data_IF_276608693499
#
_entry.id   IF_276608693499
#
_cell.length_a   1.000
_cell.length_b   1.000
_cell.length_c   1.000
_cell.angle_alpha   90.00
_cell.angle_beta   90.00
_cell.angle_gamma   90.00
#
_symmetry.space_group_name_H-M   'P 1'
#
loop_
_entity.id
_entity.type
_entity.pdbx_description
1 polymer ?
#
# COMPACT_ATOMS: atom_id res chain seq x y z
N UNK A 1 -13.02 14.40 -9.36
CA UNK A 1 -12.28 13.86 -8.50
C UNK A 1 -12.62 12.79 -8.05
N UNK A 2 -12.50 11.64 -8.40
CA UNK A 2 -12.54 10.24 -7.56
C UNK A 2 -11.68 10.52 -5.94
N UNK A 3 -12.19 10.74 -4.74
CA UNK A 3 -11.55 11.17 -3.40
C UNK A 3 -11.01 9.39 -3.42
N UNK A 4 -9.57 8.96 -3.69
CA UNK A 4 -8.79 7.69 -3.60
C UNK A 4 -9.08 7.34 -2.28
N UNK A 5 -10.34 7.10 -1.76
CA UNK A 5 -10.86 6.39 -0.10
C UNK A 5 -9.85 5.64 0.11
N UNK A 6 -9.00 5.35 1.05
CA UNK A 6 -7.69 4.11 1.37
C UNK A 6 -8.84 3.47 2.97
N UNK A 7 -9.22 2.73 2.79
CA UNK A 7 -9.50 1.82 4.00
C UNK A 7 -8.15 1.25 5.09
N UNK A 8 -8.25 1.27 6.19
CA UNK A 8 -7.31 0.73 7.27
C UNK A 8 -8.34 0.14 8.17
N UNK A 9 -7.98 -1.26 8.47
CA UNK A 9 -8.57 -1.96 9.39
C UNK A 9 -7.82 -2.36 10.76
N UNK A 10 -8.18 -2.69 11.74
CA UNK A 10 -7.91 -2.92 12.77
C UNK A 10 -8.56 -4.14 13.82
N UNK A 11 -7.96 -5.18 13.93
CA UNK A 11 -8.92 -6.00 14.73
C UNK A 11 -8.15 -6.48 15.88
N UNK A 12 -9.04 -5.85 17.25
CA UNK A 12 -8.58 -5.38 18.53
C UNK A 12 -9.13 -6.19 19.26
N UNK A 13 -8.64 -6.90 19.66
CA UNK A 13 -8.52 -8.57 21.01
C UNK A 13 -8.32 -7.95 22.02
N UNK A 14 -9.44 -8.13 23.06
CA UNK A 14 -9.43 -8.12 24.39
C UNK A 14 -8.71 -9.42 25.30
N UNK A 15 -8.21 -9.96 24.54
CA UNK A 15 -7.67 -11.47 25.41
C UNK A 15 -8.58 -12.57 26.12
N UNK A 16 -9.70 -12.23 26.00
CA UNK A 16 -11.05 -12.71 26.74
C UNK A 16 -12.15 -12.93 26.22
N UNK A 17 -13.34 -14.01 26.15
CA UNK A 17 -14.67 -14.12 25.79
C UNK A 17 -15.45 -13.22 26.12
N UNK A 18 -15.96 -12.74 25.76
CA UNK A 18 -17.21 -11.23 25.91
C UNK A 18 -16.35 -10.28 26.79
N UNK A 19 -14.83 -10.22 26.27
CA UNK A 19 -14.44 -9.27 26.57
C UNK A 19 -14.57 -7.56 26.21
N UNK A 20 -15.54 -7.76 25.07
CA UNK A 20 -15.58 -6.08 24.28
C UNK A 20 -17.06 -5.67 25.21
N UNK A 21 -17.40 -6.23 26.36
CA UNK A 21 -18.09 -5.17 27.50
C UNK A 21 -17.57 -4.85 28.25
N UNK A 22 -16.01 -5.02 28.63
CA UNK A 22 -15.34 -4.89 30.14
C UNK A 22 -14.89 -3.17 29.18
N UNK A 23 -15.61 -1.97 29.88
CA UNK A 23 -15.17 -0.59 30.31
C UNK A 23 -13.80 -0.72 29.90
N UNK A 24 -13.00 -1.06 30.69
CA UNK A 24 -11.30 -0.61 30.91
C UNK A 24 -11.11 -0.85 28.77
N UNK A 25 -11.36 -2.09 28.41
CA UNK A 25 -10.98 -2.13 27.08
C UNK A 25 -12.25 -1.47 26.28
N UNK A 26 -12.97 -1.13 26.49
CA UNK A 26 -13.41 -0.03 25.52
C UNK A 26 -13.05 1.05 25.74
N UNK A 27 -12.68 1.63 26.73
CA UNK A 27 -11.84 2.92 26.85
C UNK A 27 -10.89 3.18 26.19
N UNK A 28 -10.03 2.16 26.35
CA UNK A 28 -8.69 2.12 25.63
C UNK A 28 -9.03 2.53 24.22
N UNK A 29 -9.97 1.12 23.85
CA UNK A 29 -10.22 0.83 22.21
C UNK A 29 -10.86 2.88 21.60
N UNK A 30 -11.57 2.82 22.64
CA UNK A 30 -12.35 4.78 22.21
C UNK A 30 -10.96 5.65 22.35
N UNK A 31 -10.41 5.61 22.92
CA UNK A 31 -9.26 6.43 23.61
C UNK A 31 -8.31 6.07 21.85
N UNK A 32 -8.17 5.24 21.45
CA UNK A 32 -7.25 4.54 20.02
C UNK A 32 -7.94 5.76 18.73
N UNK A 33 -9.40 5.43 19.29
CA UNK A 33 -10.16 6.06 18.03
C UNK A 33 -10.31 7.81 18.16
N UNK A 34 -10.47 8.04 18.92
CA UNK A 34 -10.05 9.73 19.47
C UNK A 34 -8.41 9.95 18.64
N UNK A 35 -7.36 8.98 19.04
CA UNK A 35 -6.47 9.54 18.60
C UNK A 35 -6.45 9.05 17.25
N UNK A 36 -6.90 8.77 16.21
CA UNK A 36 -6.67 8.20 15.30
C UNK A 36 -7.52 9.62 14.30
N UNK A 37 -8.60 9.74 14.72
CA UNK A 37 -9.56 10.83 13.74
C UNK A 37 -8.65 12.02 14.24
N UNK A 38 -7.41 12.31 15.17
CA UNK A 38 -6.94 13.56 14.55
C UNK A 38 -5.61 13.17 14.17
N UNK A 39 -5.60 12.01 13.40
CA UNK A 39 -4.51 12.41 12.05
C UNK A 39 -4.55 12.90 11.22
N UNK A 40 -3.96 13.51 10.14
CA UNK A 40 -3.65 13.86 9.13
C UNK A 40 -4.16 13.19 8.21
N UNK A 41 -5.37 13.53 6.89
CA UNK A 41 -5.48 12.26 6.08
C UNK A 41 -6.70 11.94 6.46
N UNK A 42 -6.70 11.38 7.68
CA UNK A 42 -8.04 10.50 8.10
C UNK A 42 -9.06 11.58 7.98
N UNK A 43 -10.12 10.56 7.29
CA UNK A 43 -11.73 11.50 6.77
C UNK A 43 -12.51 11.11 8.34
N UNK A 44 -12.52 9.39 8.82
CA UNK A 44 -13.55 9.12 9.46
C UNK A 44 -12.98 7.89 9.71
N UNK A 45 -13.40 7.59 10.83
CA UNK A 45 -13.18 6.39 12.07
C UNK A 45 -14.31 5.70 12.39
N UNK A 46 -14.55 4.44 12.04
CA UNK A 46 -15.91 3.42 12.42
C UNK A 46 -14.96 2.79 13.61
N UNK A 47 -16.26 2.58 14.70
CA UNK A 47 -15.83 1.53 15.59
C UNK A 47 -16.98 1.31 16.54
N UNK A 48 -17.17 0.14 17.05
CA UNK A 48 -18.32 -0.41 18.07
C UNK A 48 -18.46 0.49 19.12
N UNK A 49 -17.14 1.23 19.88
CA UNK A 49 -17.28 1.83 20.87
C UNK A 49 -18.64 3.25 20.51
N UNK A 50 -18.46 4.06 19.12
CA UNK A 50 -19.43 4.77 18.62
C UNK A 50 -20.57 4.41 18.95
N UNK A 51 -20.86 2.75 18.90
CA UNK A 51 -22.69 2.28 19.00
C UNK A 51 -23.09 2.38 20.27
N UNK A 52 -21.95 1.71 21.41
CA UNK A 52 -22.15 1.43 22.81
C UNK A 52 -21.91 3.45 23.33
N UNK A 53 -21.57 4.24 23.21
CA UNK A 53 -21.60 5.76 23.56
C UNK A 53 -22.95 5.78 23.16
N UNK A 54 -23.48 5.61 22.20
CA UNK A 54 -25.00 6.17 21.32
C UNK A 54 -25.93 5.48 22.35
N UNK A 55 -25.70 4.30 22.71
CA UNK A 55 -26.53 3.52 23.20
C UNK A 55 -26.78 3.66 24.70
N UNK A 56 -25.78 3.78 25.62
CA UNK A 56 -25.29 4.80 26.87
C UNK A 56 -26.01 5.87 26.89
N UNK A 57 -26.34 7.00 25.85
CA UNK A 57 -26.88 8.21 25.90
C UNK A 57 -28.80 7.49 25.86
N UNK A 58 -28.90 6.64 24.71
CA UNK A 58 -30.49 6.67 24.32
C UNK A 58 -31.09 6.01 25.42
N UNK A 59 -30.56 4.94 25.82
CA UNK A 59 -30.52 4.71 27.62
C UNK A 59 -31.03 5.12 28.79
N UNK A 60 -30.35 6.40 28.32
CA UNK A 60 -30.39 7.31 29.75
C UNK A 60 -31.31 8.72 29.43
N UNK A 61 -32.29 9.20 28.29
CA UNK A 61 -33.15 9.70 27.85
C UNK A 61 -32.66 10.49 26.71
N UNK A 62 -31.94 10.35 25.92
CA UNK A 62 -31.22 11.15 24.94
C UNK A 62 -29.87 12.12 25.62
N UNK A 63 -29.81 12.64 27.26
CA UNK A 63 -29.13 13.42 27.72
C UNK A 63 -27.72 13.02 27.26
N UNK A 64 -26.51 14.28 26.79
CA UNK A 64 -25.95 14.53 26.06
C UNK A 64 -24.33 13.78 26.67
N UNK A 65 -24.70 13.82 28.65
CA UNK A 65 -23.48 13.30 29.42
C UNK A 65 -23.49 11.82 29.49
N UNK A 66 -24.03 11.50 28.74
CA UNK A 66 -24.04 10.07 28.71
C UNK A 66 -23.69 9.34 27.69
N UNK A 67 -23.17 10.56 26.69
CA UNK A 67 -22.48 9.81 25.14
C UNK A 67 -20.80 9.88 25.78
N UNK A 68 -21.32 8.29 25.99
CA UNK A 68 -19.69 8.20 27.36
C UNK A 68 -19.48 6.30 27.41
N UNK A 69 -18.24 5.49 27.70
CA UNK A 69 -18.46 4.42 27.56
C UNK A 69 -19.36 4.15 29.17
N UNK A 70 -19.85 2.90 28.80
CA UNK A 70 -20.90 2.73 29.99
C UNK A 70 -19.78 2.20 31.43
N UNK A 71 -20.10 2.37 32.96
CA UNK A 71 -18.95 1.72 33.87
C UNK A 71 -19.37 1.09 34.29
N UNK A 72 -20.08 -0.12 34.17
CA UNK A 72 -20.39 -1.62 34.03
C UNK A 72 -20.24 -2.26 33.07
N UNK A 73 -19.54 -3.40 32.99
CA UNK A 73 -19.30 -4.70 32.02
C UNK A 73 -20.85 -5.65 31.62
N UNK A 74 -21.93 -4.96 32.77
CA UNK A 74 -22.95 -5.39 32.98
C UNK A 74 -24.12 -4.62 32.06
N UNK A 75 -23.95 -3.37 32.37
CA UNK A 75 -24.40 -2.45 31.30
C UNK A 75 -23.86 -2.28 29.64
N UNK A 76 -22.84 -2.37 29.44
CA UNK A 76 -22.99 -2.41 27.95
C UNK A 76 -23.10 -4.17 26.99
N UNK A 77 -23.16 -5.36 28.12
CA UNK A 77 -23.56 -6.35 27.54
C UNK A 77 -25.25 -6.15 27.51
N UNK A 78 -25.79 -5.73 28.34
CA UNK A 78 -27.38 -5.57 28.13
C UNK A 78 -27.71 -4.31 27.01
N UNK A 79 -26.75 -3.52 26.75
CA UNK A 79 -27.45 -2.44 25.46
C UNK A 79 -26.96 -3.34 24.37
N UNK A 80 -25.81 -4.05 24.41
CA UNK A 80 -25.05 -4.93 23.38
C UNK A 80 -26.46 -5.58 22.54
N UNK A 81 -27.33 -6.76 23.94
CA UNK A 81 -28.10 -7.53 23.73
C UNK A 81 -29.67 -7.26 23.05
N UNK A 82 -29.85 -5.59 23.67
CA UNK A 82 -30.92 -4.74 22.77
C UNK A 82 -30.88 -4.60 21.83
N UNK A 83 -29.69 -4.28 21.38
CA UNK A 83 -28.95 -3.54 20.31
C UNK A 83 -29.35 -4.56 19.55
N UNK A 84 -28.58 -6.09 19.57
CA UNK A 84 -28.96 -6.85 18.76
C UNK A 84 -30.33 -7.17 18.41
N UNK A 85 -30.90 -7.67 19.75
CA UNK A 85 -32.28 -7.57 19.35
C UNK A 85 -32.93 -6.82 18.08
N UNK A 86 -32.99 -5.56 18.37
CA UNK A 86 -33.43 -4.49 17.56
C UNK A 86 -33.16 -4.38 16.45
N UNK A 87 -31.59 -5.12 15.36
CA UNK A 87 -31.42 -5.11 14.09
C UNK A 87 -32.39 -5.81 13.27
N UNK A 88 -32.73 -5.26 12.03
CA UNK A 88 -33.31 -6.42 11.26
C UNK A 88 -32.47 -7.17 10.61
N UNK A 89 -33.25 -8.46 10.25
CA UNK A 89 -32.20 -9.08 9.40
C UNK A 89 -31.32 -9.01 8.79
N UNK A 90 -30.40 -9.69 8.74
CA UNK A 90 -28.68 -9.09 7.77
C UNK A 90 -28.04 -8.06 8.00
N UNK A 91 -28.63 -6.94 9.37
CA UNK A 91 -28.22 -5.95 9.71
C UNK A 91 -27.18 -6.94 11.06
N UNK A 92 -26.75 -7.62 11.20
CA UNK A 92 -26.02 -8.08 12.35
C UNK A 92 -24.56 -7.57 12.31
N UNK A 93 -23.88 -7.53 13.48
CA UNK A 93 -22.48 -6.71 13.89
C UNK A 93 -21.96 -8.06 13.54
N UNK A 94 -21.36 -8.65 12.91
CA UNK A 94 -20.43 -9.56 12.39
C UNK A 94 -19.32 -8.73 11.75
N UNK A 95 -19.45 -7.62 10.86
CA UNK A 95 -18.73 -6.80 10.30
C UNK A 95 -17.67 -5.91 11.42
N UNK A 96 -18.63 -6.13 12.81
CA UNK A 96 -17.70 -5.17 13.85
C UNK A 96 -17.31 -5.96 15.22
N UNK A 97 -17.61 -6.79 15.21
CA UNK A 97 -17.58 -7.92 16.28
C UNK A 97 -17.50 -9.29 15.96
N UNK A 98 -16.47 -9.92 16.39
CA UNK A 98 -16.29 -11.61 16.01
C UNK A 98 -17.50 -11.91 16.89
N UNK A 99 -17.16 -13.23 16.49
CA UNK A 99 -18.61 -14.43 16.75
C UNK A 99 -18.04 -14.76 18.65
N UNK A 100 -16.57 -14.69 19.12
CA UNK A 100 -16.56 -15.08 20.87
C UNK A 100 -16.94 -13.57 21.07
N UNK A 101 -17.09 -12.57 20.66
CA UNK A 101 -17.37 -11.12 21.41
C UNK A 101 -15.85 -10.87 22.09
N UNK A 102 -14.96 -11.57 21.71
CA UNK A 102 -13.76 -11.17 21.93
C UNK A 102 -13.07 -9.77 21.37
N UNK A 103 -13.15 -9.26 20.40
CA UNK A 103 -12.64 -8.31 19.57
C UNK A 103 -13.54 -7.50 18.66
N UNK A 104 -12.88 -6.40 18.59
CA UNK A 104 -13.68 -5.16 17.57
C UNK A 104 -12.65 -4.90 16.23
N UNK A 105 -13.54 -4.72 15.20
CA UNK A 105 -13.10 -4.31 14.51
C UNK A 105 -12.85 -2.32 14.43
N UNK A 106 -11.88 -1.59 14.14
CA UNK A 106 -11.74 -0.29 14.04
C UNK A 106 -11.29 -0.36 12.25
N UNK A 107 -11.82 0.56 11.93
CA UNK A 107 -12.01 1.27 10.26
C UNK A 107 -12.23 2.38 10.48
N UNK A 108 -10.52 2.65 9.99
CA UNK A 108 -10.21 4.21 9.21
C UNK A 108 -10.07 4.48 7.92
N UNK A 109 -10.46 5.85 7.45
CA UNK A 109 -10.55 5.98 6.16
C UNK A 109 -9.74 6.91 6.20
N UNK A 110 -8.86 6.87 4.98
CA UNK A 110 -7.82 8.04 4.85
C UNK A 110 -7.64 8.37 3.41
N UNK A 111 -7.82 9.78 3.00
CA UNK A 111 -8.37 10.17 1.80
C UNK A 111 -6.56 10.97 1.15
N UNK A 112 -7.01 10.93 0.14
CA UNK A 112 -5.68 11.37 -0.44
C UNK A 112 -4.28 11.13 0.04
N UNK A 113 -3.93 10.48 0.76
CA UNK A 113 -2.83 9.95 1.46
C UNK A 113 -2.17 9.01 0.39
N UNK A 114 -0.27 9.49 0.13
CA UNK A 114 0.50 8.90 -0.65
C UNK A 114 0.56 7.28 -0.34
N UNK A 115 1.87 6.57 -0.88
CA UNK A 115 2.09 5.31 0.08
C UNK A 115 2.68 5.08 1.24
N UNK A 116 3.66 6.51 0.43
CA UNK A 116 4.71 6.62 1.95
C UNK A 116 3.62 7.07 3.24
N UNK A 117 2.93 7.95 3.36
CA UNK A 117 2.24 9.17 4.35
C UNK A 117 0.93 7.34 4.83
N UNK A 118 0.77 6.92 4.16
CA UNK A 118 -0.38 5.63 4.40
C UNK A 118 0.50 4.93 5.20
N UNK A 119 1.68 4.60 5.12
CA UNK A 119 2.71 3.67 5.77
C UNK A 119 3.16 4.55 7.11
N UNK A 120 3.58 5.55 6.95
CA UNK A 120 3.90 6.62 8.25
C UNK A 120 2.98 6.57 8.83
N UNK A 121 1.17 6.94 8.52
CA UNK A 121 0.74 6.70 9.53
C UNK A 121 0.59 5.48 10.43
N UNK A 122 0.50 4.28 9.79
CA UNK A 122 0.71 3.06 10.51
C UNK A 122 1.80 2.83 11.29
N UNK A 123 3.25 3.06 11.26
CA UNK A 123 4.14 3.57 12.60
C UNK A 123 3.43 4.30 13.56
N UNK A 124 3.24 5.76 13.02
CA UNK A 124 2.34 6.16 14.09
C UNK A 124 1.44 5.76 15.30
N UNK A 125 0.03 4.51 14.69
CA UNK A 125 -0.69 3.92 15.00
C UNK A 125 0.12 3.20 15.95
N UNK A 126 0.78 1.94 15.96
CA UNK A 126 1.93 1.08 16.33
C UNK A 126 2.36 1.82 17.29
N UNK A 127 3.12 2.82 17.12
CA UNK A 127 3.87 3.81 18.11
C UNK A 127 3.15 4.26 19.40
N UNK A 128 1.70 4.59 19.07
CA UNK A 128 0.39 4.64 19.91
C UNK A 128 0.33 3.32 21.19
N UNK A 129 -0.10 2.35 19.54
CA UNK A 129 -0.05 1.23 20.78
C UNK A 129 1.18 1.02 21.71
N UNK A 130 2.31 0.90 21.73
CA UNK A 130 3.05 0.62 22.50
C UNK A 130 3.15 1.45 23.58
N UNK A 131 2.90 2.55 23.65
CA UNK A 131 2.91 3.57 24.43
C UNK A 131 1.70 3.08 25.44
N UNK A 132 0.66 3.17 24.91
CA UNK A 132 -0.52 3.50 25.52
C UNK A 132 -1.56 1.96 25.72
N UNK A 133 -1.60 1.47 24.98
CA UNK A 133 -1.67 -0.06 25.29
C UNK A 133 -1.51 -1.08 24.44
N UNK A 134 -0.08 -1.53 25.26
CA UNK A 134 0.78 -2.60 24.31
C UNK A 134 0.03 -4.14 24.41
N UNK A 135 -0.77 -4.41 25.23
CA UNK A 135 -1.91 -5.18 25.26
C UNK A 135 -2.59 -5.82 23.99
N UNK A 136 -3.47 -4.69 23.92
CA UNK A 136 -4.48 -4.60 22.77
C UNK A 136 -3.52 -4.35 20.75
N UNK A 137 -2.24 -4.53 21.16
CA UNK A 137 -1.18 -4.06 19.51
C UNK A 137 -1.92 -4.96 18.78
N UNK A 138 -2.22 -3.94 17.57
CA UNK A 138 -2.82 -5.41 16.36
C UNK A 138 -2.39 -4.11 15.23
N UNK A 139 -1.96 -5.65 14.16
CA UNK A 139 -1.43 -5.17 12.93
C UNK A 139 -2.69 -4.56 11.91
N UNK A 140 -2.12 -3.36 11.04
CA UNK A 140 -3.59 -3.60 10.35
C UNK A 140 -3.56 -3.74 9.03
N UNK A 141 -5.07 -4.23 8.61
CA UNK A 141 -5.40 -4.83 7.77
C UNK A 141 -5.87 -4.02 6.49
N UNK A 142 -6.30 -4.95 5.49
CA UNK A 142 -7.46 -4.31 4.46
C UNK A 142 -6.56 -4.54 3.18
N UNK A 143 -7.44 -4.09 2.00
CA UNK A 143 -6.64 -4.25 0.79
C UNK A 143 -5.38 -2.84 0.31
N UNK A 144 -5.99 -2.03 1.18
CA UNK A 144 -5.36 -1.14 0.53
C UNK A 144 -3.88 -0.92 1.51
N UNK A 145 -3.49 -1.39 2.66
CA UNK A 145 -2.41 -2.18 3.45
C UNK A 145 -1.88 -2.94 2.63
N UNK A 146 -2.11 -3.90 2.34
CA UNK A 146 -1.30 -4.77 1.07
C UNK A 146 -0.84 -4.18 0.57
N UNK A 147 -1.55 -3.51 -0.81
CA UNK A 147 -1.17 -2.82 -2.13
C UNK A 147 -0.12 -1.73 -1.61
N UNK A 148 0.33 -0.74 -0.03
CA UNK A 148 0.60 -0.08 0.15
C UNK A 148 2.23 -0.94 0.32
N UNK A 149 1.93 -2.14 1.09
CA UNK A 149 3.10 -2.57 1.23
C UNK A 149 3.83 -3.20 -0.28
N UNK A 150 2.98 -4.42 -0.38
CA UNK A 150 3.62 -4.49 -1.69
C UNK A 150 4.21 -3.40 -3.06
N UNK A 151 3.85 -2.25 -2.93
CA UNK A 151 4.02 -0.93 -3.61
C UNK A 151 5.11 -0.64 -2.96
N UNK A 152 5.46 -0.45 -1.82
CA UNK A 152 6.66 -0.21 -1.21
C UNK A 152 7.70 -0.81 -1.36
N UNK A 153 7.48 -1.96 -1.33
CA UNK A 153 8.78 -3.37 -1.45
C UNK A 153 9.38 -3.19 -3.00
N UNK A 154 8.32 -3.03 -3.70
CA UNK A 154 8.54 -4.16 -4.77
C UNK A 154 9.11 -2.98 -6.01
N UNK A 155 8.61 -1.95 -5.93
CA UNK A 155 8.64 -0.81 -7.03
C UNK A 155 10.27 -0.61 -6.83
N UNK A 156 10.95 -0.50 -5.67
CA UNK A 156 12.35 -0.40 -5.61
C UNK A 156 12.99 -1.46 -6.12
N UNK A 157 12.58 -2.99 -5.82
CA UNK A 157 12.83 -3.97 -6.05
C UNK A 157 13.05 -4.35 -7.94
N UNK A 158 12.16 -3.83 -8.25
CA UNK A 158 11.89 -3.86 -9.94
C UNK A 158 12.56 -2.80 -10.68
N UNK A 159 12.88 -1.57 -9.54
CA UNK A 159 13.64 -0.65 -10.24
C UNK A 159 15.59 -1.10 -10.73
N UNK A 160 15.50 -1.60 -9.03
CA UNK A 160 17.13 -2.51 -9.29
C UNK A 160 17.37 -3.30 -10.28
N UNK A 161 16.05 -4.41 -10.25
CA UNK A 161 16.46 -5.35 -11.16
C UNK A 161 16.39 -4.82 -12.62
N UNK A 162 16.02 -3.91 -13.27
CA UNK A 162 15.90 -3.45 -14.79
C UNK A 162 17.00 -2.97 -14.52
N UNK A 163 17.48 -2.22 -14.22
CA UNK A 163 19.24 -1.73 -14.17
C UNK A 163 20.15 -2.45 -14.19
N UNK A 164 20.14 -3.76 -13.15
CA UNK A 164 20.61 -5.15 -13.23
C UNK A 164 20.67 -5.69 -15.04
N UNK A 165 19.16 -5.81 -15.18
CA UNK A 165 19.15 -6.72 -16.41
C UNK A 165 20.06 -5.48 -18.19
N UNK A 166 19.68 -4.57 -17.61
CA UNK A 166 20.23 -3.28 -18.63
C UNK A 166 21.49 -3.12 -18.39
N UNK A 167 22.59 -3.52 -17.50
CA UNK A 167 23.58 -3.79 -17.63
C UNK A 167 24.41 -5.11 -17.87
N UNK A 168 23.37 -6.25 -17.76
CA UNK A 168 24.17 -7.51 -18.00
C UNK A 168 23.52 -7.50 -19.52
N UNK A 169 22.49 -6.82 -20.20
CA UNK A 169 22.32 -7.17 -21.86
C UNK A 169 23.37 -5.79 -22.35
N UNK A 170 23.52 -5.30 -21.96
CA UNK A 170 24.81 -4.30 -22.62
C UNK A 170 26.17 -4.92 -22.91
N UNK A 171 26.67 -5.67 -21.41
CA UNK A 171 27.47 -6.74 -21.00
C UNK A 171 27.55 -7.77 -22.18
N UNK A 172 26.50 -8.78 -22.52
CA UNK A 172 26.47 -9.79 -23.73
C UNK A 172 26.50 -8.74 -24.64
N UNK A 173 26.07 -7.89 -25.01
CA UNK A 173 26.03 -7.48 -26.71
C UNK A 173 27.64 -7.09 -26.68
N UNK A 174 28.29 -6.44 -25.68
CA UNK A 174 29.73 -6.00 -25.84
C UNK A 174 30.47 -7.13 -26.15
N UNK A 175 30.04 -8.95 -25.77
CA UNK A 175 31.29 -9.66 -25.61
C UNK A 175 30.70 -10.25 -26.88
N UNK A 176 29.27 -10.02 -27.47
CA UNK A 176 29.25 -10.65 -29.02
C UNK A 176 29.77 -9.97 -30.11
N UNK A 177 29.71 -8.61 -29.72
CA UNK A 177 30.26 -7.76 -30.66
C UNK A 177 32.12 -7.29 -30.58
N UNK A 178 32.65 -7.71 -29.40
CA UNK A 178 33.95 -7.61 -28.82
C UNK A 178 34.21 -6.01 -29.08
N UNK A 179 33.15 -5.23 -29.38
CA UNK A 179 33.68 -3.98 -29.29
C UNK A 179 33.00 -2.92 -28.43
N UNK A 180 33.63 -2.12 -27.44
CA UNK A 180 33.43 -1.40 -26.22
C UNK A 180 32.47 -0.05 -27.08
N UNK A 181 32.50 0.11 -27.81
CA UNK A 181 31.70 1.50 -28.23
C UNK A 181 30.55 1.13 -28.44
N UNK A 182 30.17 0.03 -29.17
CA UNK A 182 28.80 -0.23 -29.98
C UNK A 182 27.91 -1.25 -28.35
N UNK A 183 28.90 -1.94 -27.59
CA UNK A 183 28.22 -2.15 -26.20
C UNK A 183 28.31 -1.22 -25.43
N UNK A 184 28.86 0.38 -25.04
CA UNK A 184 28.25 1.67 -24.30
C UNK A 184 26.98 1.91 -25.57
N UNK A 185 27.28 1.62 -26.56
CA UNK A 185 26.35 2.63 -27.64
C UNK A 185 24.97 2.16 -27.43
N UNK A 186 24.53 1.05 -27.01
CA UNK A 186 23.22 -0.14 -26.99
C UNK A 186 22.59 0.39 -25.63
N UNK A 187 23.24 1.26 -24.74
CA UNK A 187 23.00 1.70 -23.48
C UNK A 187 21.28 2.68 -23.87
N UNK A 188 21.99 3.41 -25.10
CA UNK A 188 21.12 4.47 -25.01
C UNK A 188 19.90 4.52 -25.39
N UNK A 189 19.43 3.60 -27.02
CA UNK A 189 18.03 3.23 -26.99
C UNK A 189 17.33 2.46 -25.98
N UNK A 190 18.04 1.84 -25.20
CA UNK A 190 17.38 0.75 -24.08
C UNK A 190 17.09 1.67 -22.61
N UNK A 191 18.06 2.97 -22.73
CA UNK A 191 17.73 3.59 -21.37
C UNK A 191 16.19 5.05 -21.23
N UNK A 192 16.53 5.09 -22.47
CA UNK A 192 15.93 6.53 -23.15
C UNK A 192 14.63 6.44 -23.12
N UNK A 193 13.70 5.20 -23.65
CA UNK A 193 12.42 5.01 -23.06
C UNK A 193 12.04 4.75 -21.82
N UNK A 194 12.78 4.10 -21.02
CA UNK A 194 12.57 3.91 -19.57
C UNK A 194 12.78 5.29 -18.39
N UNK A 195 13.93 6.02 -19.30
CA UNK A 195 14.10 7.53 -18.32
C UNK A 195 12.74 8.57 -19.12
N UNK A 196 12.25 8.49 -20.43
CA UNK A 196 11.48 9.53 -20.24
C UNK A 196 10.33 8.54 -19.96
N UNK A 197 9.86 7.56 -19.62
CA UNK A 197 8.73 7.32 -19.35
C UNK A 197 8.55 7.44 -17.58
N UNK A 198 9.91 7.20 -16.84
CA UNK A 198 9.30 7.34 -15.76
C UNK A 198 9.67 8.91 -15.20
N UNK A 199 10.65 9.85 -16.19
CA UNK A 199 10.59 10.95 -16.14
C UNK A 199 9.48 11.56 -16.32
N UNK A 200 8.68 11.58 -17.50
CA UNK A 200 7.19 12.39 -17.59
C UNK A 200 6.23 12.02 -16.98
N UNK A 201 6.67 10.57 -15.84
CA UNK A 201 5.07 10.35 -14.91
C UNK A 201 5.22 11.02 -14.23
N UNK A 202 6.78 10.59 -13.19
CA UNK A 202 7.01 11.18 -12.01
C UNK A 202 6.84 13.14 -12.07
N UNK A 203 6.81 13.89 -13.43
CA UNK A 203 6.52 14.96 -13.55
C UNK A 203 5.60 15.44 -13.22
N UNK A 204 4.61 14.40 -14.05
CA UNK A 204 2.92 14.84 -13.92
C UNK A 204 2.50 14.38 -12.20
N UNK A 205 2.76 13.02 -11.31
CA UNK A 205 2.13 12.76 -10.64
C UNK A 205 3.04 13.05 -9.30
N UNK A 206 4.39 12.91 -9.57
CA UNK A 206 5.36 13.28 -8.18
C UNK A 206 5.56 11.57 -7.90
N UNK A 207 5.11 10.50 -8.58
CA UNK A 207 5.34 9.09 -8.00
C UNK A 207 5.80 8.25 -9.25
N UNK A 208 6.57 7.44 -8.85
CA UNK A 208 6.36 6.07 -9.62
C UNK A 208 5.53 5.07 -8.61
N UNK A 209 4.34 4.66 -10.03
CA UNK A 209 3.53 3.77 -8.88
C UNK A 209 4.08 2.18 -9.46
N UNK A 210 3.63 1.42 -8.73
CA UNK A 210 3.71 -0.39 -9.03
C UNK A 210 3.30 -0.37 -10.88
N UNK A 211 2.01 0.25 -11.13
CA UNK A 211 1.57 -0.58 -12.62
C UNK A 211 2.88 0.02 -13.54
N UNK A 212 3.20 1.62 -13.29
CA UNK A 212 3.95 1.83 -14.47
C UNK A 212 5.81 1.51 -13.83
N UNK A 213 5.99 0.55 -13.12
CA UNK A 213 7.12 -0.12 -12.63
C UNK A 213 6.98 -1.59 -13.49
N UNK A 214 5.74 -2.03 -13.75
CA UNK A 214 5.59 -2.91 -14.49
C UNK A 214 5.64 -2.98 -15.84
N UNK A 215 4.96 -1.78 -16.46
CA UNK A 215 4.60 -1.46 -17.63
C UNK A 215 6.35 -1.03 -18.39
N UNK A 216 6.83 -0.31 -17.72
CA UNK A 216 8.58 -0.14 -18.26
C UNK A 216 9.28 -1.58 -18.33
N UNK A 217 9.40 -2.38 -17.57
CA UNK A 217 10.00 -3.97 -17.08
C UNK A 217 9.75 -4.40 -18.60
N UNK A 218 8.22 -4.83 -18.41
CA UNK A 218 7.89 -5.52 -19.65
C UNK A 218 7.94 -4.54 -20.80
N UNK A 219 7.82 -3.82 -21.58
CA UNK A 219 8.24 -3.24 -22.59
C UNK A 219 9.61 -3.32 -22.81
N UNK A 220 10.76 -2.74 -21.73
CA UNK A 220 12.19 -2.98 -21.72
C UNK A 220 13.00 -4.60 -22.43
N UNK A 221 11.99 -5.00 -22.02
CA UNK A 221 12.13 -6.72 -23.34
C UNK A 221 11.95 -6.47 -24.61
N UNK A 222 10.86 -5.81 -25.34
CA UNK A 222 11.13 -5.46 -26.42
C UNK A 222 12.06 -4.66 -27.51
N UNK A 223 11.95 -3.66 -26.10
CA UNK A 223 13.07 -2.67 -26.98
C UNK A 223 14.27 -2.99 -26.90
N UNK A 224 14.62 -4.06 -25.96
CA UNK A 224 16.72 -4.89 -26.15
C UNK A 224 16.54 -6.07 -27.22
N UNK A 225 15.52 -6.54 -27.62
CA UNK A 225 15.15 -7.75 -28.57
C UNK A 225 15.52 -6.85 -30.08
N UNK A 226 14.82 -5.66 -29.80
CA UNK A 226 14.98 -4.61 -31.60
C UNK A 226 16.48 -4.01 -30.72
N UNK A 227 17.12 -3.61 -30.34
CA UNK A 227 18.44 -3.36 -29.86
C UNK A 227 19.42 -3.97 -30.61
N UNK A 228 19.32 -5.37 -29.96
CA UNK A 228 20.45 -6.49 -30.38
C UNK A 228 19.92 -6.81 -31.87
N UNK A 229 19.17 -6.97 -32.54
CA UNK A 229 18.97 -7.72 -33.40
C UNK A 229 19.45 -5.83 -34.81
N UNK A 230 19.28 -4.72 -34.41
CA UNK A 230 19.84 -3.86 -35.11
C UNK A 230 21.21 -3.33 -34.92
N UNK A 231 21.86 -3.82 -34.02
CA UNK A 231 23.10 -3.80 -33.42
C UNK A 231 24.15 -4.51 -34.24
N UNK A 232 23.27 -5.78 -34.03
CA UNK A 232 24.37 -7.26 -34.94
C UNK A 232 24.06 -7.18 -36.49
N UNK A 233 22.85 -6.44 -36.93
CA UNK A 233 22.70 -6.25 -38.15
C UNK A 233 23.42 -4.66 -38.69
N UNK A 234 23.82 -3.97 -37.98
CA UNK A 234 24.83 -3.03 -38.18
C UNK A 234 26.38 -2.93 -38.23
N UNK A 235 26.40 -3.76 -37.22
CA UNK A 235 28.11 -4.41 -37.03
C UNK A 235 28.31 -5.61 -38.47
N UNK A 236 27.78 -5.61 -38.91
CA UNK A 236 27.92 -6.64 -39.84
C UNK A 236 27.79 -6.08 -41.57
N UNK A 237 26.96 -4.88 -41.59
CA UNK A 237 26.88 -4.15 -42.02
C UNK A 237 28.44 -3.86 -42.89
N UNK A 238 28.97 -2.77 -41.29
CA UNK A 238 30.33 -1.91 -41.58
C UNK A 238 31.34 -2.72 -41.46
N UNK A 239 31.31 -4.26 -41.54
CA UNK A 239 32.45 -5.22 -41.34
C UNK A 239 32.79 -5.28 -42.80
N UNK A 240 31.41 -5.86 -43.85
CA UNK A 240 30.97 -5.83 -45.29
C UNK A 240 31.96 -4.66 -46.09
N UNK A 241 31.14 -3.42 -45.27
CA UNK A 241 31.57 -1.64 -46.25
C UNK A 241 33.31 -1.97 -46.26
N UNK A 242 34.19 -1.93 -45.04
CA UNK A 242 35.27 -2.50 -44.64
C UNK A 242 36.30 -2.97 -45.77
N UNK A 243 35.44 -4.46 -46.32
CA UNK A 243 35.92 -5.56 -46.80
C UNK A 243 36.03 -5.30 -47.92
N UNK A 244 35.15 -4.24 -48.77
CA UNK A 244 34.70 -4.37 -49.96
C UNK A 244 35.43 -2.79 -50.05
N UNK A 245 35.80 -1.82 -49.35
CA UNK A 245 36.77 -0.75 -49.29
C UNK A 245 38.51 -1.48 -49.97
N UNK A 246 38.80 -2.14 -48.88
CA UNK A 246 39.74 -3.10 -49.18
C UNK A 246 40.51 -3.84 -50.41
N UNK A 247 39.18 -4.48 -51.48
CA UNK A 247 39.44 -5.04 -52.78
C UNK A 247 39.79 -4.31 -53.56
N UNK A 248 38.75 -2.45 -53.62
CA UNK A 248 38.97 -1.74 -54.78
C UNK A 248 40.18 -0.85 -54.36
N UNK A 249 40.97 -0.80 -53.66
CA UNK A 249 42.50 -0.17 -53.23
C UNK A 249 43.35 -1.16 -54.04
N UNK A 250 42.99 -2.34 -53.91
CA UNK A 250 43.97 -3.20 -54.57
C UNK A 250 44.02 -3.77 -56.19
N UNK A 251 43.23 -3.62 -57.04
CA UNK A 251 42.78 -3.32 -58.00
C UNK A 251 43.62 -1.46 -58.88
#
# INVERSE_FOLDING_TARGET
>A
RQMCIRDREYSINSGKENGINDPEYLQKVNDLVEFMRNQPKVTSVRSYTDVVKRLNQNFNNDDQSFYKIPSSELEAAQYLFLYELSLGYGLDLTDQINVDKSALRVTANVANATTKEFLDLDKTIQGWFKENAPELMSKSTGPSQVFSQISSRDVPAMLKGTGFALIGISFIILLVIRNIKYGLMSLIPNLLPAAMAFGLWGYYTGSVTLAVSIVVAMTLGIVVDDSVHFMLKYAKAVSYTHLRAHETIAD
#
